data_IF_174047212031
#
_entry.id   IF_174047212031
#
_cell.length_a   1.000
_cell.length_b   1.000
_cell.length_c   1.000
_cell.angle_alpha   90.00
_cell.angle_beta   90.00
_cell.angle_gamma   90.00
#
_symmetry.space_group_name_H-M   'P 1'
#
loop_
_entity.id
_entity.type
_entity.pdbx_description
1 polymer ?
#
# COMPACT_ATOMS: atom_id res chain seq x y z
N UNK A 1 26.19 56.16 -24.61
CA UNK A 1 27.44 55.84 -25.07
C UNK A 1 27.47 53.96 -25.74
N UNK A 2 28.50 54.49 -26.81
CA UNK A 2 29.09 53.51 -27.69
C UNK A 2 28.42 51.66 -27.66
N UNK A 3 28.17 51.03 -28.68
CA UNK A 3 28.34 50.36 -29.69
C UNK A 3 29.38 48.99 -29.55
N UNK A 4 29.83 47.94 -29.71
CA UNK A 4 28.65 46.75 -30.23
C UNK A 4 29.55 45.35 -30.37
N UNK A 5 28.81 44.84 -31.10
CA UNK A 5 29.94 43.26 -31.45
C UNK A 5 29.37 41.97 -30.92
N UNK A 6 28.45 40.92 -31.22
CA UNK A 6 27.84 40.53 -33.23
C UNK A 6 29.37 39.27 -32.73
N UNK A 7 28.75 38.27 -32.75
CA UNK A 7 29.22 37.06 -33.52
C UNK A 7 28.07 35.73 -34.00
N UNK A 8 27.87 35.93 -35.11
CA UNK A 8 27.40 34.47 -35.70
C UNK A 8 28.44 33.96 -36.06
N UNK A 9 28.60 32.06 -36.26
CA UNK A 9 28.87 31.49 -36.84
C UNK A 9 27.92 30.17 -36.75
N UNK A 10 27.48 29.61 -37.79
CA UNK A 10 27.38 28.18 -38.92
C UNK A 10 27.69 26.97 -38.78
N UNK A 11 28.00 26.15 -38.51
CA UNK A 11 28.90 24.72 -39.60
C UNK A 11 27.64 23.68 -39.24
N UNK A 12 27.96 23.09 -40.81
CA UNK A 12 26.41 22.19 -41.34
C UNK A 12 27.19 20.84 -41.61
N UNK A 13 25.92 19.69 -41.74
CA UNK A 13 26.32 18.73 -42.70
C UNK A 13 26.71 17.12 -42.44
N UNK A 14 25.93 16.46 -42.17
CA UNK A 14 26.01 14.69 -42.82
C UNK A 14 26.47 13.88 -42.07
N UNK A 15 26.30 12.60 -41.78
CA UNK A 15 26.40 11.75 -42.62
C UNK A 15 25.40 10.37 -42.04
N UNK A 16 24.43 9.90 -43.51
CA UNK A 16 23.87 8.91 -43.64
C UNK A 16 24.33 7.71 -43.97
N UNK A 17 24.59 6.39 -42.62
CA UNK A 17 24.75 4.89 -43.45
C UNK A 17 23.47 4.06 -42.75
N UNK A 18 22.83 3.31 -43.82
CA UNK A 18 22.29 2.14 -44.33
C UNK A 18 22.81 1.01 -43.89
N UNK A 19 22.91 -0.11 -43.43
CA UNK A 19 23.43 -1.36 -42.85
C UNK A 19 22.22 -2.61 -42.92
N UNK A 20 21.58 -2.23 -43.72
CA UNK A 20 20.78 -4.15 -43.47
C UNK A 20 21.81 -4.96 -43.64
N UNK A 21 21.57 -6.30 -42.31
CA UNK A 21 22.12 -7.57 -42.98
C UNK A 21 21.51 -8.73 -42.60
N UNK A 22 20.63 -9.13 -43.43
CA UNK A 22 20.01 -10.50 -43.53
C UNK A 22 20.67 -11.84 -42.81
N UNK A 23 20.61 -12.77 -42.06
CA UNK A 23 20.93 -14.31 -43.05
C UNK A 23 19.79 -14.91 -42.76
N UNK A 24 19.72 -15.29 -44.50
CA UNK A 24 19.39 -16.72 -44.52
C UNK A 24 18.43 -18.18 -43.85
N UNK A 25 17.73 -18.24 -44.47
CA UNK A 25 16.71 -19.30 -44.13
C UNK A 25 17.43 -20.61 -45.31
N UNK A 26 17.42 -22.32 -43.75
CA UNK A 26 16.55 -23.13 -44.50
C UNK A 26 17.30 -24.29 -43.76
N UNK A 27 16.28 -25.77 -43.47
CA UNK A 27 15.29 -26.32 -43.00
C UNK A 27 15.60 -27.38 -42.19
N UNK A 28 14.13 -27.74 -41.29
CA UNK A 28 14.50 -28.94 -40.73
C UNK A 28 12.89 -29.24 -39.37
N UNK A 29 11.97 -30.13 -40.51
CA UNK A 29 11.17 -30.25 -39.96
C UNK A 29 11.36 -31.41 -38.31
N UNK A 30 10.53 -31.29 -37.13
CA UNK A 30 9.77 -32.51 -36.36
C UNK A 30 8.64 -31.92 -35.72
N UNK A 31 7.24 -33.15 -35.49
CA UNK A 31 6.71 -32.59 -34.56
C UNK A 31 6.56 -32.92 -33.07
N UNK A 32 5.50 -32.14 -32.30
CA UNK A 32 5.04 -32.86 -30.98
C UNK A 32 5.93 -31.91 -29.76
N UNK A 33 4.64 -32.00 -28.85
CA UNK A 33 3.29 -31.62 -28.66
C UNK A 33 3.31 -30.87 -27.08
N UNK A 34 1.64 -30.47 -27.72
CA UNK A 34 1.00 -29.37 -26.81
C UNK A 34 0.72 -30.04 -25.34
N UNK A 35 1.92 -29.40 -24.55
CA UNK A 35 1.42 -29.33 -23.02
C UNK A 35 1.18 -28.24 -22.31
N UNK A 36 0.12 -27.74 -21.91
CA UNK A 36 -0.71 -27.32 -21.62
C UNK A 36 -0.30 -26.19 -20.06
N UNK A 37 0.36 -24.80 -20.64
CA UNK A 37 0.67 -24.56 -19.55
C UNK A 37 -0.06 -23.49 -19.33
N UNK A 38 -0.75 -23.46 -17.96
CA UNK A 38 -1.21 -22.03 -17.49
C UNK A 38 -0.84 -20.69 -17.45
N UNK A 39 -1.05 -19.75 -17.42
CA UNK A 39 -0.56 -18.38 -18.05
C UNK A 39 -0.02 -18.03 -16.42
N UNK A 40 1.92 -18.38 -16.70
CA UNK A 40 2.22 -17.45 -15.28
C UNK A 40 1.79 -15.98 -15.42
N UNK A 41 1.05 -15.58 -14.19
CA UNK A 41 1.19 -14.60 -14.18
C UNK A 41 2.43 -13.68 -13.37
N UNK A 42 3.22 -13.33 -14.57
CA UNK A 42 4.53 -12.30 -14.23
C UNK A 42 4.05 -11.15 -13.95
N UNK A 43 3.99 -11.09 -12.56
CA UNK A 43 4.07 -9.59 -11.56
C UNK A 43 5.13 -9.05 -12.36
N UNK A 44 4.28 -7.94 -12.99
CA UNK A 44 5.55 -6.55 -13.55
C UNK A 44 6.17 -6.29 -12.24
N UNK A 45 7.53 -6.79 -12.25
CA UNK A 45 8.31 -6.27 -11.39
C UNK A 45 8.20 -4.43 -11.49
N UNK A 46 7.42 -4.00 -10.85
CA UNK A 46 7.87 -2.21 -10.78
C UNK A 46 9.75 -2.08 -10.31
N UNK A 47 10.09 -1.51 -11.39
CA UNK A 47 11.37 -1.20 -11.42
C UNK A 47 11.77 -0.46 -10.00
N UNK A 48 12.10 -1.17 -9.41
CA UNK A 48 13.42 -1.07 -8.03
C UNK A 48 13.80 0.03 -8.28
N UNK A 49 14.15 0.99 -9.21
CA UNK A 49 14.98 2.01 -9.30
C UNK A 49 15.25 2.71 -8.39
N UNK A 50 16.39 2.57 -7.40
CA UNK A 50 17.11 3.49 -6.32
C UNK A 50 16.90 2.60 -5.14
N UNK A 51 16.58 1.89 -4.37
CA UNK A 51 16.40 1.56 -3.43
C UNK A 51 17.87 1.56 -2.70
N UNK A 52 18.29 2.24 -1.42
CA UNK A 52 19.81 1.89 -1.13
C UNK A 52 19.80 0.56 -0.71
N UNK A 53 20.86 -0.25 -0.89
CA UNK A 53 21.27 -1.38 -0.20
C UNK A 53 20.98 -1.46 1.59
N UNK A 54 19.96 -2.52 1.95
CA UNK A 54 19.99 -2.43 3.63
C UNK A 54 20.94 -2.52 4.34
N UNK A 55 21.26 -2.15 5.46
CA UNK A 55 22.13 -1.85 6.38
C UNK A 55 21.66 -3.05 7.50
N UNK A 56 22.68 -3.94 7.61
CA UNK A 56 21.82 -5.28 8.02
C UNK A 56 22.80 -5.32 9.42
N UNK A 57 22.13 -5.70 10.42
CA UNK A 57 22.84 -5.64 11.99
C UNK A 57 22.76 -7.37 12.11
N UNK A 58 23.67 -7.94 12.26
CA UNK A 58 23.78 -9.25 12.73
C UNK A 58 23.56 -10.12 14.10
N UNK A 59 23.09 -11.08 14.55
CA UNK A 59 22.93 -11.08 15.99
C UNK A 59 24.10 -10.49 16.68
N UNK A 60 25.46 -10.53 16.36
CA UNK A 60 26.66 -9.72 16.88
C UNK A 60 26.82 -8.47 17.25
N UNK A 61 25.66 -7.63 16.20
CA UNK A 61 25.83 -5.96 16.37
C UNK A 61 24.65 -5.61 17.34
N UNK A 62 23.85 -6.46 17.95
CA UNK A 62 22.72 -6.52 18.76
C UNK A 62 23.19 -6.97 20.29
N UNK A 63 22.24 -6.29 21.08
CA UNK A 63 22.82 -6.53 22.71
C UNK A 63 21.42 -6.56 23.39
N UNK A 64 21.31 -7.10 24.51
CA UNK A 64 19.88 -7.30 25.24
C UNK A 64 19.63 -6.21 25.56
N UNK A 65 18.23 -5.43 25.42
CA UNK A 65 17.43 -4.25 25.70
C UNK A 65 17.19 -4.45 26.84
N UNK A 66 16.48 -5.70 27.18
CA UNK A 66 15.60 -5.46 27.98
C UNK A 66 14.89 -7.69 28.08
N UNK A 67 14.81 -7.78 29.08
CA UNK A 67 14.18 -9.48 29.30
C UNK A 67 15.33 -10.30 29.56
N UNK A 68 15.37 -11.10 28.83
CA UNK A 68 16.40 -12.35 28.82
C UNK A 68 16.22 -13.56 27.61
N UNK A 69 16.40 -12.95 26.34
CA UNK A 69 16.92 -13.56 25.67
C UNK A 69 18.37 -14.27 25.42
N UNK A 70 18.36 -14.93 24.11
CA UNK A 70 19.66 -15.42 24.84
C UNK A 70 20.36 -15.48 23.00
N UNK A 71 21.71 -15.48 22.85
CA UNK A 71 22.56 -15.73 22.03
C UNK A 71 22.45 -16.72 21.91
N UNK A 72 22.22 -17.67 20.69
CA UNK A 72 22.49 -18.81 20.43
C UNK A 72 22.82 -19.13 18.80
N UNK A 73 23.53 -20.17 18.60
CA UNK A 73 24.22 -20.59 17.46
C UNK A 73 23.20 -21.85 16.75
N UNK A 74 22.17 -21.43 16.13
CA UNK A 74 21.15 -22.36 15.73
C UNK A 74 21.94 -23.05 14.28
N UNK A 75 21.95 -24.38 14.61
CA UNK A 75 22.64 -25.13 13.31
C UNK A 75 21.51 -26.10 12.74
N UNK A 76 21.61 -26.49 11.79
CA UNK A 76 21.04 -27.66 10.85
C UNK A 76 21.75 -27.97 9.84
N UNK A 77 22.43 -29.39 10.25
CA UNK A 77 23.93 -29.99 9.04
C UNK A 77 25.09 -29.37 9.07
N UNK A 78 25.80 -28.95 8.12
CA UNK A 78 27.14 -27.95 8.28
C UNK A 78 26.56 -26.43 8.49
N UNK A 79 25.14 -26.03 8.49
CA UNK A 79 24.77 -24.83 8.57
C UNK A 79 24.60 -24.29 9.87
N UNK A 80 25.67 -23.13 10.67
CA UNK A 80 25.31 -22.49 11.16
C UNK A 80 25.01 -20.70 11.18
N UNK A 81 23.89 -20.34 12.30
CA UNK A 81 24.13 -19.18 12.24
C UNK A 81 23.67 -18.43 13.84
N UNK A 82 24.27 -17.40 14.09
CA UNK A 82 24.38 -16.92 15.15
C UNK A 82 22.47 -16.28 15.53
N UNK A 83 22.17 -16.38 16.13
CA UNK A 83 20.70 -16.04 16.80
C UNK A 83 20.44 -15.08 17.73
N UNK A 84 19.63 -14.33 17.93
CA UNK A 84 19.04 -14.18 19.37
C UNK A 84 17.86 -14.85 19.54
N UNK A 85 17.52 -15.98 20.27
CA UNK A 85 16.31 -16.66 20.98
C UNK A 85 16.28 -15.84 21.84
N UNK A 86 14.88 -15.30 20.78
CA UNK A 86 13.04 -14.55 22.19
C UNK A 86 12.23 -15.58 22.37
N UNK A 87 11.93 -15.80 23.32
CA UNK A 87 11.03 -16.31 24.17
C UNK A 87 9.30 -15.92 23.54
N UNK A 88 8.77 -17.20 22.99
CA UNK A 88 7.30 -16.79 22.80
C UNK A 88 6.27 -17.37 23.80
N UNK A 89 6.83 -17.29 25.45
CA UNK A 89 6.26 -17.57 26.43
C UNK A 89 6.18 -16.54 27.48
N UNK A 90 7.42 -15.61 27.08
CA UNK A 90 7.95 -14.68 28.37
C UNK A 90 7.85 -12.93 27.37
N UNK A 91 6.61 -12.39 27.85
CA UNK A 91 7.04 -11.17 27.68
C UNK A 91 8.20 -10.10 27.84
N UNK A 92 8.28 -9.12 27.19
CA UNK A 92 8.98 -8.32 27.22
C UNK A 92 10.39 -8.31 26.73
N UNK A 93 10.93 -9.23 26.19
CA UNK A 93 12.43 -9.86 25.49
C UNK A 93 12.54 -8.97 24.53
N UNK A 94 13.81 -8.12 24.25
CA UNK A 94 14.19 -7.68 23.43
C UNK A 94 15.80 -7.55 23.05
N UNK A 95 16.04 -6.65 21.77
CA UNK A 95 17.37 -7.11 21.61
C UNK A 95 17.62 -5.52 20.89
N UNK A 96 18.81 -4.67 20.83
CA UNK A 96 18.84 -3.89 20.16
C UNK A 96 20.20 -3.28 19.61
N UNK A 97 20.27 -2.56 18.76
CA UNK A 97 21.60 -2.16 17.55
C UNK A 97 21.30 -0.80 17.03
N UNK A 98 22.68 -0.48 17.08
CA UNK A 98 22.49 1.13 16.76
C UNK A 98 23.49 0.90 15.10
N UNK A 99 22.50 1.81 14.42
CA UNK A 99 22.93 1.99 12.73
C UNK A 99 23.43 3.31 13.28
N UNK A 100 24.87 3.42 12.67
CA UNK A 100 25.75 5.27 12.54
C UNK A 100 26.16 5.37 11.21
N UNK A 101 25.18 4.63 10.39
CA UNK A 101 25.83 5.00 8.78
C UNK A 101 24.77 4.88 7.48
N UNK A 102 23.55 5.73 8.43
CA UNK A 102 22.74 6.43 7.46
C UNK A 102 23.18 7.72 6.45
N UNK A 103 22.90 7.22 5.15
CA UNK A 103 23.25 8.16 3.96
C UNK A 103 22.66 9.79 4.33
N UNK A 104 23.43 10.92 3.94
CA UNK A 104 23.25 11.89 4.35
C UNK A 104 21.90 11.75 3.41
N UNK A 105 21.70 11.65 2.29
CA UNK A 105 20.32 11.67 1.99
C UNK A 105 19.00 10.75 2.10
N UNK A 106 19.08 9.97 2.61
CA UNK A 106 18.12 8.96 3.55
C UNK A 106 17.17 10.58 3.93
N UNK A 107 16.04 10.06 4.07
CA UNK A 107 15.05 10.82 4.21
C UNK A 107 14.12 9.99 5.59
N UNK A 108 14.54 8.42 5.35
CA UNK A 108 13.57 8.05 6.16
C UNK A 108 14.34 6.43 6.14
N UNK A 109 13.65 5.17 7.15
CA UNK A 109 13.87 3.97 7.33
C UNK A 109 13.45 3.11 6.79
N UNK A 110 13.07 2.11 6.47
CA UNK A 110 12.13 0.90 6.35
C UNK A 110 12.93 0.05 7.26
N UNK A 111 12.55 -0.99 7.86
CA UNK A 111 12.67 -2.22 8.68
C UNK A 111 12.40 -3.55 8.82
N UNK A 112 12.93 -4.13 8.77
CA UNK A 112 12.90 -5.79 8.39
C UNK A 112 13.51 -6.48 9.32
N UNK A 113 13.00 -7.82 9.92
CA UNK A 113 13.99 -8.63 10.57
C UNK A 113 13.73 -10.00 9.79
N UNK A 114 14.79 -10.76 9.43
CA UNK A 114 14.94 -12.30 9.41
C UNK A 114 15.05 -12.97 10.86
N UNK A 115 13.61 -13.78 10.95
CA UNK A 115 13.59 -14.99 11.69
C UNK A 115 13.46 -16.69 11.65
N UNK A 116 13.79 -16.88 12.36
CA UNK A 116 13.76 -18.45 12.16
C UNK A 116 13.55 -19.12 13.38
N UNK A 117 13.36 -20.58 13.44
CA UNK A 117 13.07 -21.48 14.20
C UNK A 117 13.72 -22.98 14.13
N UNK A 118 13.95 -23.95 14.77
CA UNK A 118 14.57 -25.24 14.84
C UNK A 118 13.35 -25.71 15.41
N UNK A 119 12.50 -25.15 15.64
CA UNK A 119 11.35 -26.33 16.55
C UNK A 119 10.41 -26.97 15.78
N UNK A 120 10.56 -28.56 15.83
CA UNK A 120 9.59 -29.43 15.31
C UNK A 120 7.97 -29.24 15.01
N UNK A 121 7.32 -28.34 15.93
CA UNK A 121 6.06 -27.68 16.12
C UNK A 121 5.94 -26.75 15.12
N UNK A 122 6.52 -25.79 14.56
CA UNK A 122 6.32 -25.35 13.69
C UNK A 122 5.11 -25.81 12.58
N UNK A 123 3.85 -24.86 12.46
CA UNK A 123 3.12 -25.01 11.40
C UNK A 123 2.10 -23.69 10.95
N UNK A 124 1.52 -23.09 9.72
CA UNK A 124 1.20 -22.57 9.39
C UNK A 124 -0.06 -21.76 10.15
N UNK A 125 -0.78 -22.45 11.26
CA UNK A 125 -1.51 -22.82 12.19
C UNK A 125 -1.43 -21.41 13.45
N UNK A 126 0.03 -21.57 13.55
CA UNK A 126 0.76 -20.71 14.29
C UNK A 126 1.45 -19.44 14.00
N UNK A 127 1.44 -18.67 14.73
CA UNK A 127 2.16 -17.05 14.85
C UNK A 127 2.59 -16.68 15.72
N UNK A 128 3.86 -15.94 15.61
CA UNK A 128 4.54 -14.97 16.03
C UNK A 128 4.62 -13.45 15.74
N UNK A 129 4.90 -12.92 17.00
CA UNK A 129 4.66 -11.35 16.89
C UNK A 129 5.66 -10.56 17.07
N UNK A 130 5.91 -9.67 16.56
CA UNK A 130 7.21 -8.53 16.58
C UNK A 130 6.61 -7.17 16.45
N UNK A 131 7.15 -6.25 17.11
CA UNK A 131 7.16 -5.11 16.93
C UNK A 131 8.85 -4.32 17.07
N UNK A 132 9.17 -3.26 16.54
CA UNK A 132 10.00 -2.43 16.25
C UNK A 132 10.08 -0.88 17.25
N UNK A 133 11.16 -0.80 18.06
CA UNK A 133 10.92 0.42 18.68
C UNK A 133 12.75 1.36 18.11
N UNK A 134 12.07 2.57 17.47
CA UNK A 134 12.78 3.48 16.99
C UNK A 134 13.31 4.75 17.71
N UNK A 135 14.50 5.21 17.67
CA UNK A 135 14.61 6.52 18.61
C UNK A 135 16.20 7.24 17.72
N UNK A 136 16.08 8.38 18.00
CA UNK A 136 17.52 8.84 17.32
C UNK A 136 18.43 9.54 18.09
N UNK A 137 19.45 9.62 18.28
CA UNK A 137 20.60 9.94 18.75
C UNK A 137 20.86 11.56 18.51
N UNK A 138 19.96 12.66 17.90
CA UNK A 138 20.32 13.70 17.76
C UNK A 138 21.23 14.48 18.64
N UNK A 139 21.90 15.23 18.06
CA UNK A 139 22.84 16.56 18.76
C UNK A 139 21.88 17.31 19.75
N UNK A 140 22.21 17.34 21.02
CA UNK A 140 21.54 18.85 21.44
C UNK A 140 19.58 18.10 22.07
N UNK A 141 19.68 17.23 21.66
CA UNK A 141 18.64 16.26 21.71
C UNK A 141 18.32 15.33 22.98
N UNK A 142 17.34 15.28 23.81
CA UNK A 142 17.11 13.73 24.89
C UNK A 142 17.25 12.64 23.55
N UNK A 143 17.92 11.50 23.89
CA UNK A 143 18.13 10.64 22.81
C UNK A 143 16.30 10.03 22.64
N UNK A 144 15.67 10.21 23.71
CA UNK A 144 14.07 9.69 23.70
C UNK A 144 13.29 10.73 22.84
N UNK A 145 14.07 11.86 22.63
CA UNK A 145 12.85 12.85 21.68
C UNK A 145 12.24 12.63 20.58
N UNK A 146 13.02 11.68 19.57
CA UNK A 146 12.31 10.97 18.47
C UNK A 146 12.52 9.60 18.78
N UNK A 147 11.75 9.12 19.55
CA UNK A 147 11.38 7.82 20.01
C UNK A 147 9.62 7.42 19.07
N UNK A 148 9.91 6.12 18.59
CA UNK A 148 8.35 5.54 17.91
C UNK A 148 8.77 4.93 18.54
N UNK A 149 6.94 3.82 19.01
CA UNK A 149 6.78 2.40 19.09
C UNK A 149 5.89 1.84 17.59
N UNK A 150 6.35 0.86 17.40
CA UNK A 150 6.00 0.57 16.04
C UNK A 150 4.80 -0.08 16.58
N UNK A 151 3.96 -0.47 15.26
CA UNK A 151 2.75 -1.45 15.69
C UNK A 151 3.05 -3.15 15.76
N UNK A 152 2.53 -4.12 16.48
CA UNK A 152 3.09 -5.35 15.85
C UNK A 152 2.35 -5.90 14.98
N UNK A 153 3.29 -6.41 14.42
CA UNK A 153 3.39 -7.34 13.23
C UNK A 153 3.14 -8.88 13.45
N UNK A 154 2.33 -9.33 12.93
CA UNK A 154 1.62 -10.79 13.24
C UNK A 154 2.12 -11.42 11.91
N UNK A 155 2.92 -12.79 12.19
CA UNK A 155 3.03 -13.53 11.14
C UNK A 155 2.86 -14.80 10.70
N UNK A 156 2.27 -15.69 10.25
CA UNK A 156 2.48 -16.88 9.91
C UNK A 156 3.94 -17.62 10.22
N UNK A 157 4.11 -18.63 10.93
CA UNK A 157 5.00 -20.05 11.08
C UNK A 157 4.64 -20.26 9.53
N UNK A 158 6.34 -20.90 9.59
CA UNK A 158 6.63 -21.82 7.86
C UNK A 158 6.00 -23.07 8.30
N UNK A 159 5.71 -24.28 7.83
CA UNK A 159 4.90 -25.43 7.61
C UNK A 159 5.83 -26.47 8.00
N UNK A 160 7.64 -26.28 8.04
CA UNK A 160 8.19 -27.19 8.86
C UNK A 160 9.92 -26.01 9.29
N UNK A 161 10.62 -26.66 10.65
CA UNK A 161 11.49 -25.79 11.24
C UNK A 161 12.59 -25.37 9.87
N UNK A 162 13.61 -24.13 10.21
CA UNK A 162 14.81 -23.95 9.72
C UNK A 162 14.18 -23.14 8.33
N UNK A 163 13.54 -22.47 8.26
CA UNK A 163 12.40 -21.98 6.62
C UNK A 163 13.25 -20.54 7.70
N UNK A 164 13.58 -19.36 6.71
CA UNK A 164 13.77 -18.16 7.44
C UNK A 164 12.63 -17.47 6.72
N UNK A 165 11.99 -16.46 7.47
CA UNK A 165 11.17 -15.53 6.83
C UNK A 165 11.38 -13.52 7.18
N UNK A 166 11.52 -13.30 6.38
CA UNK A 166 11.39 -11.55 6.18
C UNK A 166 10.42 -11.46 6.79
N UNK A 167 10.06 -10.24 8.12
CA UNK A 167 9.13 -9.77 8.13
C UNK A 167 9.16 -8.00 8.10
N UNK A 168 8.35 -7.32 7.63
CA UNK A 168 8.21 -6.02 8.36
C UNK A 168 7.57 -5.43 9.04
N UNK A 169 8.41 -4.76 9.95
CA UNK A 169 8.07 -4.24 10.83
C UNK A 169 7.77 -2.57 10.96
N UNK A 170 8.57 -2.08 9.85
CA UNK A 170 8.20 -0.43 9.63
C UNK A 170 8.69 -0.28 8.50
N UNK A 171 7.39 0.37 7.76
CA UNK A 171 7.78 0.97 6.05
C UNK A 171 8.18 1.60 5.70
N UNK A 172 8.15 2.68 6.78
CA UNK A 172 8.72 4.20 6.80
C UNK A 172 8.94 5.13 7.65
N UNK A 173 10.34 5.24 8.46
CA UNK A 173 10.02 6.31 9.39
C UNK A 173 10.94 7.39 9.80
N UNK A 174 10.87 8.24 9.73
CA UNK A 174 11.09 9.64 9.11
C UNK A 174 12.49 9.26 10.23
N UNK A 175 13.77 9.89 9.63
CA UNK A 175 15.34 10.01 9.98
C UNK A 175 15.34 11.61 9.53
N UNK A 176 16.47 12.07 10.65
CA UNK A 176 17.20 13.29 10.40
C UNK A 176 18.78 12.48 10.01
N UNK A 177 18.99 13.24 8.93
CA UNK A 177 20.25 12.83 8.47
C UNK A 177 21.34 12.84 9.00
N UNK A 178 22.00 11.83 9.37
CA UNK A 178 23.57 11.25 9.97
C UNK A 178 23.37 11.30 11.46
N UNK A 179 22.24 11.28 11.71
CA UNK A 179 22.37 11.47 13.13
C UNK A 179 22.14 9.44 13.41
N UNK A 180 22.52 8.73 14.38
CA UNK A 180 22.96 7.61 14.91
C UNK A 180 21.22 6.81 15.10
N UNK A 181 20.66 5.87 14.49
CA UNK A 181 19.14 5.32 14.83
C UNK A 181 20.07 4.19 15.86
N UNK A 182 18.85 4.07 16.58
CA UNK A 182 18.90 2.75 17.51
C UNK A 182 17.26 2.13 17.44
N UNK A 183 17.98 0.95 16.54
CA UNK A 183 16.74 0.02 16.53
C UNK A 183 16.78 -1.50 17.51
N UNK A 184 15.19 -1.59 18.17
CA UNK A 184 14.99 -2.36 19.35
C UNK A 184 14.26 -3.47 18.56
N UNK A 185 14.30 -4.52 18.39
CA UNK A 185 12.90 -5.98 17.73
C UNK A 185 12.62 -6.46 19.43
N UNK A 186 11.35 -6.13 19.69
CA UNK A 186 10.98 -7.39 20.76
C UNK A 186 9.20 -7.91 19.58
N UNK A 187 9.62 -9.03 20.94
CA UNK A 187 8.95 -10.18 20.62
C UNK A 187 7.91 -9.86 21.56
N UNK A 188 6.28 -10.27 21.12
CA UNK A 188 5.25 -9.93 21.75
C UNK A 188 3.98 -11.21 22.55
N UNK A 189 4.47 -12.09 23.46
CA UNK A 189 4.09 -13.13 23.55
C UNK A 189 2.41 -12.70 24.27
N UNK A 190 2.48 -11.23 24.60
CA UNK A 190 1.01 -11.39 25.19
C UNK A 190 -0.07 -10.93 24.26
N UNK A 191 0.59 -10.58 22.98
CA UNK A 191 -0.33 -10.23 22.46
C UNK A 191 -1.35 -11.82 21.66
N UNK A 192 -2.45 -11.30 21.25
CA UNK A 192 -3.60 -12.73 21.05
C UNK A 192 -2.81 -13.28 20.20
N UNK A 193 -2.16 -12.77 19.12
CA UNK A 193 -1.43 -13.32 17.50
C UNK A 193 -0.27 -14.53 17.72
N UNK A 194 0.18 -13.60 18.95
CA UNK A 194 1.44 -14.62 19.32
C UNK A 194 1.06 -15.76 19.94
N UNK A 195 0.53 -17.02 19.03
CA UNK A 195 0.26 -18.47 19.45
C UNK A 195 1.04 -19.17 19.20
N UNK A 196 2.83 -18.59 18.96
CA UNK A 196 3.88 -20.40 18.98
C UNK A 196 4.54 -19.84 19.99
N UNK A 197 4.62 -20.21 21.33
CA UNK A 197 4.94 -20.40 22.49
C UNK A 197 5.98 -21.09 22.64
N UNK A 198 6.51 -21.26 21.88
CA UNK A 198 7.91 -21.72 21.98
C UNK A 198 9.31 -20.64 21.23
N UNK A 199 10.44 -20.95 21.62
CA UNK A 199 11.37 -19.61 20.81
C UNK A 199 11.66 -19.60 19.54
N UNK A 200 11.72 -18.36 19.10
CA UNK A 200 12.00 -18.22 17.86
C UNK A 200 13.12 -17.13 17.70
N UNK A 201 14.41 -17.89 16.52
CA UNK A 201 15.64 -16.76 16.53
C UNK A 201 15.23 -15.79 15.52
N UNK A 202 15.98 -14.81 16.30
CA UNK A 202 16.25 -13.31 14.94
C UNK A 202 17.48 -13.57 14.71
N UNK A 203 17.42 -13.53 13.53
CA UNK A 203 18.95 -13.81 12.57
C UNK A 203 19.88 -12.41 11.99
N UNK A 204 18.69 -11.49 11.50
CA UNK A 204 19.47 -10.72 11.10
C UNK A 204 17.85 -9.14 11.51
N UNK A 205 18.45 -7.75 11.98
CA UNK A 205 17.40 -6.36 11.41
C UNK A 205 18.02 -5.85 10.09
N UNK A 206 17.26 -5.65 9.23
CA UNK A 206 17.91 -5.23 8.03
C UNK A 206 16.67 -3.98 8.09
N UNK A 207 17.71 -2.74 7.47
CA UNK A 207 17.26 -1.28 8.08
C UNK A 207 17.91 -0.39 6.41
N UNK A 208 16.51 -0.46 5.46
CA UNK A 208 16.98 0.49 4.50
C UNK A 208 16.36 1.29 4.06
N UNK A 209 17.71 2.54 3.91
CA UNK A 209 17.73 4.12 3.88
C UNK A 209 16.77 4.00 2.44
N UNK A 210 15.94 5.10 2.98
CA UNK A 210 14.67 5.61 2.07
C UNK A 210 15.09 6.99 1.15
N UNK A 211 14.82 7.15 -0.24
CA UNK A 211 14.53 8.89 -0.20
C UNK A 211 13.34 9.26 0.61
N UNK A 212 13.61 10.62 0.19
CA UNK A 212 12.24 11.53 0.21
C UNK A 212 11.46 11.21 -0.33
N UNK A 213 9.42 11.08 0.19
CA UNK A 213 8.73 10.58 -0.94
C UNK A 213 8.36 12.05 -2.13
N UNK A 214 8.07 11.70 -3.28
CA UNK A 214 7.92 12.39 -4.18
C UNK A 214 7.06 13.59 -3.71
N UNK A 215 7.42 14.66 -4.15
CA UNK A 215 6.69 15.98 -3.58
C UNK A 215 5.38 15.81 -4.09
N UNK A 216 4.23 16.27 -2.88
CA UNK A 216 2.86 16.37 -3.40
C UNK A 216 2.43 17.09 -4.97
N UNK A 217 2.07 16.06 -5.78
CA UNK A 217 1.88 17.03 -7.39
C UNK A 217 -0.06 16.84 -7.09
N UNK A 218 -0.34 18.71 -7.43
CA UNK A 218 -1.78 18.54 -7.43
C UNK A 218 -2.43 18.06 -8.49
N UNK A 219 -3.39 17.34 -8.34
CA UNK A 219 -4.12 16.66 -9.73
C UNK A 219 -5.08 17.45 -10.19
N UNK A 220 -5.90 18.36 -8.92
CA UNK A 220 -6.76 19.34 -9.51
C UNK A 220 -6.59 20.83 -8.41
N UNK A 221 -7.24 21.67 -9.37
CA UNK A 221 -6.78 23.13 -8.76
C UNK A 221 -8.05 24.17 -8.79
N UNK A 222 -8.93 24.31 -9.77
CA UNK A 222 -9.88 24.43 -10.49
C UNK A 222 -10.79 25.11 -9.28
N UNK A 223 -11.31 26.26 -9.28
CA UNK A 223 -12.50 27.00 -8.13
C UNK A 223 -13.50 25.95 -8.06
N UNK A 224 -13.65 26.43 -7.08
CA UNK A 224 -14.59 25.77 -6.06
C UNK A 224 -14.13 24.48 -4.56
N UNK A 225 -15.18 23.72 -4.17
CA UNK A 225 -15.05 23.28 -2.90
C UNK A 225 -14.93 21.23 -3.91
N UNK A 226 -13.80 21.55 -3.91
CA UNK A 226 -13.27 19.92 -4.36
C UNK A 226 -12.81 19.03 -2.96
N UNK A 227 -13.64 17.88 -3.09
CA UNK A 227 -14.01 16.93 -1.84
C UNK A 227 -13.95 15.68 -1.99
N UNK A 228 -13.99 14.95 -0.99
CA UNK A 228 -14.37 13.56 -0.52
C UNK A 228 -14.05 12.70 -2.28
N UNK A 229 -12.53 12.80 -2.50
CA UNK A 229 -11.52 11.91 -3.43
C UNK A 229 -11.53 10.53 -3.20
N UNK A 230 -11.99 9.64 -3.94
CA UNK A 230 -12.24 8.37 -3.90
C UNK A 230 -11.10 7.72 -5.26
N UNK A 231 -10.02 6.74 -5.09
CA UNK A 231 -9.34 6.13 -5.78
C UNK A 231 -9.59 4.45 -5.72
N UNK A 232 -9.39 3.75 -7.21
CA UNK A 232 -9.58 2.58 -7.51
C UNK A 232 -8.65 2.13 -8.75
N UNK A 233 -8.11 1.33 -8.54
CA UNK A 233 -7.77 0.62 -9.75
C UNK A 233 -8.48 -0.05 -11.08
N UNK A 234 -7.97 0.09 -11.83
CA UNK A 234 -9.05 -0.89 -13.03
C UNK A 234 -7.79 -1.48 -13.57
N UNK A 235 -7.01 -2.61 -13.33
CA UNK A 235 -5.79 -3.67 -13.90
C UNK A 235 -4.68 -2.41 -13.45
N UNK A 236 -3.88 -1.68 -14.49
CA UNK A 236 -3.02 -0.83 -13.90
C UNK A 236 -3.17 0.68 -14.14
N UNK A 237 -4.57 0.86 -14.69
CA UNK A 237 -5.28 2.14 -14.53
C UNK A 237 -5.66 3.23 -13.14
N UNK A 238 -4.96 4.29 -13.15
CA UNK A 238 -6.07 4.64 -11.43
C UNK A 238 -6.71 5.02 -12.01
N UNK A 239 -8.05 5.03 -11.49
CA UNK A 239 -8.97 6.04 -11.49
C UNK A 239 -9.82 7.07 -10.14
N UNK A 240 -9.39 7.72 -10.10
CA UNK A 240 -9.64 9.55 -9.12
C UNK A 240 -10.83 9.92 -9.38
N UNK A 241 -12.39 9.83 -8.24
CA UNK A 241 -13.51 10.53 -8.80
C UNK A 241 -13.40 11.22 -7.01
N UNK A 242 -14.11 12.47 -7.45
CA UNK A 242 -14.48 13.46 -6.67
C UNK A 242 -15.21 14.08 -7.03
N UNK A 243 -15.90 15.44 -5.75
CA UNK A 243 -17.18 15.64 -6.04
C UNK A 243 -16.24 17.40 -5.91
N UNK A 244 -17.02 18.26 -6.85
CA UNK A 244 -16.92 19.51 -6.61
C UNK A 244 -18.31 20.76 -6.57
N UNK A 245 -18.88 21.77 -5.84
CA UNK A 245 -19.32 22.26 -5.31
C UNK A 245 -19.14 23.48 -5.08
N UNK A 246 -19.52 24.34 -4.21
CA UNK A 246 -19.62 25.83 -3.91
C UNK A 246 -19.11 25.81 -2.16
N UNK A 247 -19.01 24.98 -1.12
CA UNK A 247 -18.58 24.56 -0.06
C UNK A 247 -18.72 23.32 0.70
N UNK A 248 -18.71 23.32 1.83
CA UNK A 248 -19.18 21.62 2.56
C UNK A 248 -20.64 21.54 2.53
N UNK A 249 -20.98 21.54 1.83
CA UNK A 249 -22.71 21.26 1.79
C UNK A 249 -22.59 20.38 0.01
N UNK A 250 -23.84 19.38 0.52
CA UNK A 250 -23.77 18.51 -0.67
C UNK A 250 -24.67 18.87 -1.39
N UNK A 251 -26.32 18.68 -1.31
CA UNK A 251 -27.89 18.98 -1.61
C UNK A 251 -27.68 20.23 -2.65
N UNK A 252 -26.51 20.83 -2.96
CA UNK A 252 -26.66 22.16 -3.57
C UNK A 252 -26.57 22.01 -5.34
N UNK A 253 -27.39 22.10 -6.46
CA UNK A 253 -26.98 21.76 -7.64
C UNK A 253 -25.88 22.11 -8.22
N UNK A 254 -25.00 22.98 -8.00
CA UNK A 254 -24.00 23.17 -8.16
C UNK A 254 -22.94 21.81 -7.80
N UNK A 255 -22.99 21.03 -7.33
CA UNK A 255 -22.18 19.91 -6.82
C UNK A 255 -22.32 18.61 -8.11
N UNK A 256 -21.10 18.36 -8.83
CA UNK A 256 -21.37 17.28 -9.25
C UNK A 256 -20.17 16.64 -9.19
N UNK A 257 -20.18 15.23 -9.64
CA UNK A 257 -19.24 14.00 -9.34
C UNK A 257 -17.94 13.89 -10.91
N UNK A 258 -17.27 14.09 -10.54
CA UNK A 258 -16.39 13.91 -11.80
C UNK A 258 -15.04 12.96 -11.45
N UNK A 259 -14.37 12.45 -12.31
CA UNK A 259 -13.49 11.40 -12.72
C UNK A 259 -12.51 11.78 -13.34
N UNK A 260 -10.94 11.20 -13.13
CA UNK A 260 -9.81 11.41 -14.08
C UNK A 260 -9.29 10.15 -14.07
N UNK A 261 -8.59 9.94 -14.64
CA UNK A 261 -7.35 8.29 -14.63
C UNK A 261 -5.84 8.90 -15.28
N UNK A 262 -5.09 8.20 -14.96
CA UNK A 262 -3.97 7.86 -14.60
C UNK A 262 -3.18 6.36 -14.90
N UNK A 263 -2.70 6.03 -16.17
CA UNK A 263 -1.70 5.26 -16.53
C UNK A 263 -0.54 4.95 -16.23
N UNK A 264 0.07 5.97 -15.22
CA UNK A 264 1.65 6.07 -15.13
C UNK A 264 1.70 6.21 -13.50
N UNK A 265 1.04 5.68 -12.91
CA UNK A 265 1.48 5.34 -11.19
C UNK A 265 0.70 6.96 -10.14
N UNK A 266 -0.08 7.56 -11.38
CA UNK A 266 -0.30 8.66 -11.00
C UNK A 266 0.63 10.04 -11.27
N UNK A 267 1.23 10.25 -12.11
CA UNK A 267 2.30 10.80 -11.97
C UNK A 267 1.87 11.88 -13.21
N UNK A 268 1.18 11.72 -14.16
CA UNK A 268 -0.01 12.61 -15.01
C UNK A 268 -1.57 11.81 -14.81
N UNK A 269 -2.08 12.92 -15.21
CA UNK A 269 -3.81 12.76 -15.27
C UNK A 269 -4.20 13.30 -16.30
N UNK A 270 -5.56 12.67 -17.08
CA UNK A 270 -6.50 13.01 -17.67
C UNK A 270 -7.15 14.35 -17.46
N UNK A 271 -7.97 14.96 -18.59
CA UNK A 271 -8.65 15.93 -18.13
C UNK A 271 -9.81 15.62 -17.59
N UNK A 272 -10.77 16.34 -17.01
CA UNK A 272 -12.02 15.67 -16.30
C UNK A 272 -13.01 15.51 -16.96
N UNK A 273 -13.42 13.95 -16.31
CA UNK A 273 -14.80 13.56 -17.30
C UNK A 273 -15.96 13.72 -15.70
N UNK A 274 -17.30 14.50 -16.48
CA UNK A 274 -18.51 14.13 -15.61
C UNK A 274 -18.65 12.80 -15.26
N UNK A 275 -18.89 11.87 -13.92
CA UNK A 275 -19.66 10.96 -13.79
C UNK A 275 -21.13 10.81 -13.47
N UNK A 276 -21.25 12.36 -12.81
CA UNK A 276 -22.79 12.63 -12.53
C UNK A 276 -23.00 13.82 -12.05
N UNK A 277 -24.38 14.37 -12.93
CA UNK A 277 -24.79 15.87 -12.74
C UNK A 277 -25.81 16.28 -12.93
N UNK A 278 -26.60 15.53 -12.27
CA UNK A 278 -28.39 15.89 -12.21
C UNK A 278 -28.88 17.04 -11.98
N UNK A 279 -29.76 17.60 -12.49
CA UNK A 279 -30.17 19.05 -12.26
C UNK A 279 -31.48 18.71 -10.98
N UNK A 280 -30.74 19.49 -9.91
CA UNK A 280 -31.87 20.17 -9.21
C UNK A 280 -31.09 18.80 -8.12
N UNK A 281 -29.86 18.46 -7.97
CA UNK A 281 -29.63 17.39 -6.84
C UNK A 281 -27.72 17.90 -6.87
N UNK A 282 -27.51 17.68 -5.52
CA UNK A 282 -25.98 17.67 -5.82
C UNK A 282 -25.66 16.10 -4.99
N UNK A 283 -24.15 15.83 -6.19
CA UNK A 283 -23.55 14.84 -5.93
C UNK A 283 -22.52 14.48 -4.87
N UNK A 284 -22.57 13.14 -4.59
CA UNK A 284 -21.60 13.17 -3.32
C UNK A 284 -20.80 11.29 -3.66
N UNK A 285 -19.57 11.33 -3.86
CA UNK A 285 -18.93 10.12 -4.18
C UNK A 285 -18.60 9.18 -2.71
N UNK A 286 -19.29 8.16 -2.08
CA UNK A 286 -19.71 7.67 -0.88
C UNK A 286 -19.20 6.32 -0.53
N UNK A 287 -18.75 5.86 -1.51
CA UNK A 287 -17.86 4.05 -1.61
C UNK A 287 -17.21 3.84 -3.20
N UNK A 288 -16.83 3.27 -3.23
CA UNK A 288 -16.17 2.48 -4.39
C UNK A 288 -16.00 1.14 -4.32
N UNK A 289 -15.64 0.38 -5.12
CA UNK A 289 -14.86 -1.13 -5.45
C UNK A 289 -14.98 -1.53 -6.62
N UNK A 290 -14.61 -2.94 -7.00
CA UNK A 290 -14.38 -3.89 -8.06
C UNK A 290 -15.86 -4.53 -7.86
N UNK A 291 -16.40 -5.00 -9.02
CA UNK A 291 -17.17 -5.88 -9.50
C UNK A 291 -16.43 -7.36 -9.82
N UNK A 292 -17.57 -8.58 -10.35
CA UNK A 292 -16.15 -9.88 -10.61
C UNK A 292 -15.51 -9.79 -11.80
N UNK A 293 -15.76 -8.72 -12.78
CA UNK A 293 -14.81 -8.19 -13.80
C UNK A 293 -13.93 -7.65 -13.61
N UNK A 294 -13.39 -7.21 -12.47
CA UNK A 294 -12.40 -5.94 -12.42
C UNK A 294 -13.09 -4.79 -12.44
N UNK A 295 -14.30 -4.26 -13.02
CA UNK A 295 -14.60 -3.15 -13.51
C UNK A 295 -14.87 -2.70 -12.40
N UNK A 296 -14.82 -1.30 -12.10
CA UNK A 296 -15.20 0.11 -10.90
C UNK A 296 -16.82 -0.02 -10.81
N UNK A 297 -16.79 -0.28 -9.52
CA UNK A 297 -18.17 0.27 -9.22
C UNK A 297 -17.81 1.26 -8.09
N UNK A 298 -19.17 2.59 -8.25
CA UNK A 298 -19.01 3.84 -7.41
C UNK A 298 -20.38 4.39 -7.18
N UNK A 299 -20.25 4.48 -5.59
CA UNK A 299 -21.40 4.91 -4.81
C UNK A 299 -21.17 6.33 -4.94
N UNK A 300 -22.86 7.41 -5.49
CA UNK A 300 -23.02 8.28 -5.72
C UNK A 300 -23.99 8.70 -4.82
N UNK A 301 -23.83 9.45 -3.30
CA UNK A 301 -25.04 10.19 -2.93
C UNK A 301 -25.66 11.10 -3.67
N UNK A 302 -26.92 10.92 -4.17
CA UNK A 302 -27.23 12.32 -4.93
C UNK A 302 -28.54 12.69 -3.57
N UNK A 303 -28.46 14.05 -3.33
CA UNK A 303 -29.39 15.31 -2.37
C UNK A 303 -30.14 16.18 -3.30
N UNK A 304 -31.20 16.23 -3.44
CA UNK A 304 -32.02 17.55 -4.06
C UNK A 304 -33.36 17.29 -2.78
N UNK A 305 -34.51 17.10 -4.38
CA UNK A 305 -35.76 17.40 -3.66
C UNK A 305 -35.90 15.64 -2.90
N UNK A 306 -35.35 14.57 -2.80
CA UNK A 306 -35.23 13.42 -2.45
C UNK A 306 -33.89 13.14 -2.20
N UNK A 307 -33.57 11.87 -1.61
CA UNK A 307 -32.09 11.78 -1.16
C UNK A 307 -32.26 9.73 -1.71
N UNK A 308 -30.91 9.71 -2.71
CA UNK A 308 -30.93 8.67 -3.00
C UNK A 308 -29.17 8.43 -3.29
N UNK A 309 -29.15 6.67 -3.32
CA UNK A 309 -27.73 6.25 -3.64
C UNK A 309 -28.04 5.50 -5.37
N UNK A 310 -26.72 5.58 -6.06
CA UNK A 310 -26.69 5.96 -7.23
C UNK A 310 -25.15 4.93 -7.29
N UNK A 311 -25.79 3.83 -7.96
CA UNK A 311 -23.97 2.39 -8.06
C UNK A 311 -24.16 3.55 -9.76
N UNK A 312 -22.77 3.79 -10.18
CA UNK A 312 -21.98 4.07 -11.68
C UNK A 312 -20.97 2.90 -11.03
N UNK A 313 -21.34 2.15 -13.08
CA UNK A 313 -19.73 1.74 -13.00
C UNK A 313 -19.25 1.84 -14.24
N UNK A 314 -17.52 1.38 -14.66
CA UNK A 314 -16.91 1.81 -15.49
C UNK A 314 -15.93 0.30 -15.47
N UNK A 315 -15.25 0.05 -16.81
CA UNK A 315 -14.41 -0.45 -17.19
C UNK A 315 -13.13 0.28 -17.55
N UNK A 316 -13.08 1.58 -17.94
CA UNK A 316 -11.97 2.30 -18.46
C UNK A 316 -11.83 3.90 -17.72
N UNK A 317 -12.57 3.71 -16.34
CA UNK A 317 -12.41 5.19 -15.57
C UNK A 317 -13.13 6.45 -16.37
N UNK A 318 -13.24 6.64 -17.24
CA UNK A 318 -14.20 7.65 -18.31
C UNK A 318 -15.65 7.69 -18.93
N UNK A 319 -16.09 6.33 -18.91
CA UNK A 319 -17.71 6.56 -19.37
C UNK A 319 -18.16 5.60 -18.10
N UNK A 320 -19.04 6.23 -17.09
CA UNK A 320 -19.72 5.80 -16.13
C UNK A 320 -21.32 5.26 -16.73
N UNK A 321 -21.53 4.21 -16.03
CA UNK A 321 -22.75 3.81 -16.49
C UNK A 321 -23.70 3.49 -14.88
N UNK A 322 -25.00 4.61 -14.86
CA UNK A 322 -25.59 3.92 -13.58
C UNK A 322 -26.44 2.63 -14.00
N UNK A 323 -26.32 2.00 -13.01
CA UNK A 323 -26.43 0.02 -12.77
C UNK A 323 -27.62 0.04 -11.74
N UNK A 324 -27.58 0.87 -10.47
CA UNK A 324 -28.74 0.62 -9.69
C UNK A 324 -28.44 2.12 -9.04
N UNK A 325 -30.08 2.22 -8.53
CA UNK A 325 -30.39 3.22 -7.63
C UNK A 325 -31.61 2.36 -6.83
N UNK A 326 -30.90 1.62 -5.53
CA UNK A 326 -31.58 0.67 -4.84
C UNK A 326 -32.97 1.35 -3.98
N UNK A 327 -33.74 0.91 -3.57
CA UNK A 327 -34.40 1.15 -2.45
C UNK A 327 -34.12 0.37 -1.30
N UNK A 328 -33.63 1.13 -0.26
CA UNK A 328 -33.19 0.79 0.74
C UNK A 328 -34.18 1.38 2.13
N UNK A 329 -34.80 0.05 2.42
CA UNK A 329 -35.67 -0.05 3.83
C UNK A 329 -35.00 0.77 4.82
N UNK A 330 -33.46 0.97 5.32
CA UNK A 330 -32.89 1.95 5.71
C UNK A 330 -32.10 3.14 5.05
N UNK A 331 -32.79 4.54 4.75
CA UNK A 331 -32.22 5.49 4.04
C UNK A 331 -30.45 6.23 4.50
N UNK A 332 -29.46 5.21 3.66
CA UNK A 332 -28.51 5.26 4.47
C UNK A 332 -27.78 6.97 4.47
N UNK A 333 -27.16 7.19 5.27
CA UNK A 333 -26.01 8.75 5.29
C UNK A 333 -25.46 8.56 4.40
N UNK A 334 -24.64 7.25 4.57
CA UNK A 334 -23.30 6.49 3.74
C UNK A 334 -23.37 5.39 3.50
N UNK A 335 -23.02 4.87 2.41
CA UNK A 335 -22.52 3.22 1.45
C UNK A 335 -21.18 3.32 1.67
N UNK A 336 -20.22 2.69 2.23
CA UNK A 336 -18.75 2.45 1.81
C UNK A 336 -18.60 1.44 1.03
N UNK A 337 -17.34 1.34 0.64
CA UNK A 337 -16.61 0.66 -0.20
C UNK A 337 -16.97 -0.96 -0.41
N UNK A 338 -17.19 -1.18 -1.72
CA UNK A 338 -17.55 -2.50 -1.89
C UNK A 338 -16.16 -3.47 -2.08
N UNK A 339 -16.86 -4.66 -1.52
CA UNK A 339 -15.62 -5.45 -1.63
C UNK A 339 -16.08 -7.18 -1.82
N UNK A 340 -15.39 -8.05 -2.18
CA UNK A 340 -15.91 -9.27 -2.54
C UNK A 340 -16.06 -10.34 -1.39
N UNK A 341 -17.04 -10.70 -0.67
CA UNK A 341 -16.93 -11.87 -0.30
C UNK A 341 -17.03 -12.92 -0.98
N UNK A 342 -16.18 -14.49 -0.58
CA UNK A 342 -16.58 -15.58 -1.01
C UNK A 342 -17.96 -16.22 -0.51
N UNK A 343 -18.60 -16.78 -1.46
CA UNK A 343 -19.93 -17.46 -1.10
C UNK A 343 -21.18 -15.90 -0.86
N UNK A 344 -20.06 -15.27 -0.80
CA UNK A 344 -21.87 -14.19 -0.67
C UNK A 344 -21.90 -13.25 -1.84
N UNK A 345 -20.87 -12.89 -2.32
CA UNK A 345 -21.21 -12.09 -3.57
C UNK A 345 -20.49 -10.67 -2.98
N UNK A 346 -21.27 -9.43 -3.96
CA UNK A 346 -20.59 -7.84 -3.32
C UNK A 346 -20.93 -7.79 -2.01
N UNK A 347 -20.23 -7.31 -0.93
CA UNK A 347 -20.97 -6.66 -0.14
C UNK A 347 -20.03 -5.25 -0.07
N UNK A 348 -21.09 -4.33 0.85
CA UNK A 348 -20.73 -2.76 1.48
C UNK A 348 -21.19 -2.46 2.75
N UNK A 349 -20.89 -2.09 3.79
CA UNK A 349 -21.22 -1.24 4.82
C UNK A 349 -21.87 -0.18 4.70
N UNK A 350 -22.65 0.20 5.65
CA UNK A 350 -23.41 1.61 5.72
C UNK A 350 -23.71 1.76 7.01
N UNK A 351 -24.19 3.09 7.05
CA UNK A 351 -24.25 4.17 8.35
C UNK A 351 -25.30 5.45 7.78
N UNK A 352 -26.60 4.89 8.71
CA UNK A 352 -27.22 6.12 9.01
C UNK A 352 -27.70 6.79 9.61
N UNK A 353 -28.16 7.81 10.27
CA UNK A 353 -28.10 8.93 11.09
C UNK A 353 -28.41 10.24 10.83
N UNK A 354 -27.24 11.03 11.50
CA UNK A 354 -26.54 12.32 11.46
C UNK A 354 -25.43 12.46 11.86
N UNK A 355 -25.50 13.93 11.91
CA UNK A 355 -23.89 14.03 12.56
C UNK A 355 -23.92 14.65 13.99
N UNK A 356 -25.17 14.43 15.20
CA UNK A 356 -25.27 14.70 15.87
C UNK A 356 -24.95 13.98 17.41
N UNK A 357 -24.80 14.03 18.08
CA UNK A 357 -24.66 13.49 19.94
C UNK A 357 -25.61 12.07 20.31
N UNK A 358 -26.82 12.15 18.99
CA UNK A 358 -27.75 11.46 19.50
C UNK A 358 -27.90 10.05 19.30
N UNK A 359 -28.53 9.40 20.04
CA UNK A 359 -28.53 7.76 19.83
C UNK A 359 -29.17 7.58 18.89
N UNK A 360 -29.36 8.21 17.60
CA UNK A 360 -30.11 7.48 16.21
C UNK A 360 -29.23 7.00 15.45
N UNK A 361 -28.30 6.65 15.43
CA UNK A 361 -27.19 5.96 14.40
C UNK A 361 -26.97 4.16 14.23
N UNK A 362 -27.11 3.94 13.32
CA UNK A 362 -27.43 2.49 12.84
C UNK A 362 -26.35 2.35 11.75
N UNK A 363 -26.26 0.83 11.71
CA UNK A 363 -25.23 0.16 10.97
C UNK A 363 -25.82 -0.80 10.32
N UNK A 364 -24.64 -1.19 9.09
CA UNK A 364 -25.55 -2.68 8.69
C UNK A 364 -24.59 -2.47 7.54
N UNK A 365 -24.99 -3.95 6.71
CA UNK A 365 -24.22 -4.54 5.37
C UNK A 365 -25.50 -4.21 4.10
N UNK A 366 -25.04 -4.21 3.54
CA UNK A 366 -26.14 -4.84 2.31
C UNK A 366 -25.01 -5.99 0.98
N UNK A 367 -25.81 -7.01 0.47
CA UNK A 367 -24.72 -7.59 -0.72
C UNK A 367 -26.02 -7.92 -1.53
N UNK A 368 -25.05 -8.12 -2.72
CA UNK A 368 -25.56 -8.08 -3.77
C UNK A 368 -24.40 -9.33 -4.69
N UNK A 369 -25.65 -10.05 -5.46
CA UNK A 369 -24.95 -11.37 -5.80
C UNK A 369 -24.81 -11.22 -7.66
N UNK A 370 -25.52 -10.18 -7.75
CA UNK A 370 -25.36 -9.98 -9.49
C UNK A 370 -24.38 -8.70 -9.96
N UNK A 371 -23.58 -8.50 -9.33
CA UNK A 371 -22.23 -7.52 -9.84
C UNK A 371 -22.95 -6.54 -9.83
N UNK A 372 -23.79 -5.58 -8.39
CA UNK A 372 -24.28 -5.01 -8.10
C UNK A 372 -25.85 -4.38 -8.80
N UNK A 373 -26.26 -4.96 -9.77
CA UNK A 373 -27.34 -4.87 -10.36
C UNK A 373 -28.77 -4.45 -9.02
N UNK A 374 -28.57 -5.33 -7.75
CA UNK A 374 -29.66 -5.85 -7.05
C UNK A 374 -28.56 -5.75 -5.36
N UNK A 375 -29.15 -4.68 -4.75
CA UNK A 375 -28.65 -5.30 -3.62
C UNK A 375 -29.35 -5.27 -2.52
N UNK A 376 -29.77 -5.93 -1.41
CA UNK A 376 -30.47 -6.60 -0.07
C UNK A 376 -29.50 -6.32 1.11
#
# INVERSE_FOLDING_TARGET
MRITFLSIAFLAMLATNAGASEPVSSPGTEQATAVNESPRVVEAATSEQGMSSPICLTANDMLIATGKPSLVLMSSGSTHIPVWSLSGGTPGQSVAGVVGGLPSECAAVKVEIVVTTTDETTSPEFGDVYRVHLSQMVDNAPFTARYMLGKPVRTLLPAKPFYTRTILLESYYEVVPNAPLTVRIQREPGDPGDTFIRPTGLALVKVTPLPAPAEPHVVQDVSGYNSWPMIQAIGETLVCTYSRGTAHTIGEDARAVFARTSTDGGKTWTAETTVANTPGYGEVTVGKGLDSTGAMLLWVRRVGKDWNHDLYRTTDGVTFTLVATPDLAVKPMQITDVFAVPTVGLMAPWFAGNYSDQAVHSWGMMTSSDDGMTWT
#
